data_IF_229769185114
#
_entry.id   IF_229769185114
#
_cell.length_a   1.000
_cell.length_b   1.000
_cell.length_c   1.000
_cell.angle_alpha   90.00
_cell.angle_beta   90.00
_cell.angle_gamma   90.00
#
_symmetry.space_group_name_H-M   'P 1'
#
loop_
_entity.id
_entity.type
_entity.pdbx_description
1 polymer ?
#
# COMPACT_ATOMS: atom_id res chain seq x y z
N UNK A 1 4.58 6.93 -24.87
CA UNK A 1 3.65 8.19 -24.63
C UNK A 1 3.87 9.45 -24.32
N UNK A 2 3.42 9.69 -24.78
CA UNK A 2 3.41 11.69 -24.08
C UNK A 2 2.49 11.60 -22.54
N UNK A 3 3.56 12.21 -21.64
CA UNK A 3 2.80 12.86 -20.62
C UNK A 3 1.98 13.31 -20.66
N UNK A 4 0.91 13.74 -20.24
CA UNK A 4 -0.41 14.05 -20.30
C UNK A 4 0.30 16.17 -19.48
N UNK A 5 -0.72 16.61 -19.83
CA UNK A 5 -0.48 18.16 -19.75
C UNK A 5 0.25 18.46 -18.41
N UNK A 6 -0.80 18.48 -17.19
CA UNK A 6 -0.66 18.80 -16.12
C UNK A 6 0.85 18.02 -15.19
N UNK A 7 0.82 16.77 -15.92
CA UNK A 7 1.87 15.62 -15.23
C UNK A 7 3.26 16.97 -16.26
N UNK A 8 3.16 16.42 -17.62
CA UNK A 8 4.18 17.21 -18.54
C UNK A 8 4.44 18.17 -17.54
N UNK A 9 4.38 19.20 -17.08
CA UNK A 9 4.51 20.73 -16.28
C UNK A 9 4.90 20.37 -15.09
N UNK A 10 4.46 19.24 -14.34
CA UNK A 10 5.14 19.09 -13.21
C UNK A 10 6.52 18.36 -13.19
N UNK A 11 6.54 17.51 -14.09
CA UNK A 11 8.30 16.86 -14.02
C UNK A 11 8.71 16.34 -15.70
N UNK A 12 9.78 16.45 -15.39
CA UNK A 12 10.38 15.96 -16.92
C UNK A 12 11.21 14.39 -16.48
N UNK A 13 11.47 13.38 -17.54
CA UNK A 13 11.55 12.16 -17.31
C UNK A 13 13.23 12.23 -18.25
N UNK A 14 14.39 12.16 -17.43
CA UNK A 14 15.51 12.11 -17.91
C UNK A 14 16.24 10.52 -18.28
N UNK A 15 16.67 10.12 -19.02
CA UNK A 15 17.37 9.31 -18.98
C UNK A 15 18.63 9.16 -18.49
N UNK A 16 18.88 8.30 -17.43
CA UNK A 16 19.99 8.52 -16.66
C UNK A 16 20.89 7.37 -17.20
N UNK A 17 22.08 6.94 -17.58
CA UNK A 17 22.84 5.79 -18.29
C UNK A 17 23.07 4.97 -16.09
N UNK A 18 23.06 3.93 -16.21
CA UNK A 18 23.45 2.98 -14.75
C UNK A 18 24.65 2.22 -15.99
N UNK A 19 25.78 1.37 -14.72
CA UNK A 19 26.38 0.75 -15.47
C UNK A 19 26.26 -0.53 -16.58
N UNK A 20 24.88 -0.81 -16.56
CA UNK A 20 24.55 -1.99 -17.48
C UNK A 20 23.36 -1.32 -17.29
N UNK A 21 22.72 -0.87 -17.64
CA UNK A 21 21.35 -0.38 -17.99
C UNK A 21 21.07 1.25 -18.39
N UNK A 22 19.98 1.80 -19.34
CA UNK A 22 19.47 3.37 -18.77
C UNK A 22 18.20 3.13 -18.44
N UNK A 23 18.32 3.93 -16.93
CA UNK A 23 16.43 4.32 -16.15
C UNK A 23 15.92 5.56 -16.67
N UNK A 24 14.44 5.33 -16.61
CA UNK A 24 13.99 6.77 -16.30
C UNK A 24 14.20 7.53 -15.43
N UNK A 25 14.89 8.57 -15.01
CA UNK A 25 14.77 9.43 -13.76
C UNK A 25 13.18 10.53 -13.99
N UNK A 26 12.46 10.51 -13.29
CA UNK A 26 11.92 11.87 -12.58
C UNK A 26 12.41 13.03 -12.16
N UNK A 27 12.48 14.23 -12.92
CA UNK A 27 13.09 15.49 -12.58
C UNK A 27 11.86 16.27 -11.91
N UNK A 28 11.60 16.98 -10.52
CA UNK A 28 10.20 17.65 -10.67
C UNK A 28 11.16 19.31 -10.87
N UNK A 29 9.58 19.66 -11.74
CA UNK A 29 10.10 21.33 -11.64
C UNK A 29 9.09 22.34 -11.00
N UNK A 30 8.52 21.37 -9.84
CA UNK A 30 7.75 22.90 -9.18
C UNK A 30 8.06 22.05 -7.85
N UNK A 31 8.01 23.17 -6.52
CA UNK A 31 8.14 22.56 -5.23
C UNK A 31 6.36 21.13 -5.04
N UNK A 32 6.99 20.90 -4.23
CA UNK A 32 6.23 19.95 -3.54
C UNK A 32 5.09 20.74 -2.48
N UNK A 33 3.65 20.73 -3.02
CA UNK A 33 2.75 20.86 -2.22
C UNK A 33 1.80 20.27 -1.07
N UNK A 34 2.08 20.75 0.36
CA UNK A 34 1.53 19.88 1.29
C UNK A 34 -0.11 19.82 1.67
N UNK A 35 -0.29 21.02 0.58
CA UNK A 35 -2.03 21.52 1.40
C UNK A 35 -3.04 20.51 1.60
N UNK A 36 -2.71 19.30 0.23
CA UNK A 36 -4.01 18.45 0.45
C UNK A 36 -3.59 17.27 0.99
N UNK A 37 -2.62 17.24 2.12
CA UNK A 37 -2.41 16.01 3.02
C UNK A 37 -2.64 16.51 4.44
N UNK A 38 -2.82 15.52 5.34
CA UNK A 38 -2.45 15.89 7.08
C UNK A 38 -1.40 15.86 7.30
N UNK A 39 -1.65 16.29 8.50
CA UNK A 39 0.00 15.88 9.26
C UNK A 39 0.31 14.64 9.12
N UNK A 40 -0.67 13.62 9.54
CA UNK A 40 -0.04 12.10 9.49
C UNK A 40 0.16 11.43 8.40
N UNK A 41 -0.03 11.96 6.89
CA UNK A 41 0.24 11.19 5.85
C UNK A 41 1.46 12.10 5.67
N UNK A 42 1.74 13.56 6.12
CA UNK A 42 3.05 13.89 5.96
C UNK A 42 4.33 13.18 6.34
N UNK A 43 3.99 12.97 7.45
CA UNK A 43 4.97 11.82 8.90
C UNK A 43 5.33 11.15 7.81
N UNK A 44 3.98 9.85 7.07
CA UNK A 44 4.34 8.85 6.94
C UNK A 44 5.06 9.03 5.48
N UNK A 45 4.86 9.95 4.44
CA UNK A 45 5.49 9.95 3.19
C UNK A 45 6.74 10.52 3.70
N UNK A 46 7.40 11.31 4.64
CA UNK A 46 8.70 11.66 5.04
C UNK A 46 9.13 10.67 5.53
N UNK A 47 9.21 10.00 6.27
CA UNK A 47 9.66 8.81 6.82
C UNK A 47 10.24 7.53 5.74
N UNK A 48 9.15 7.41 4.88
CA UNK A 48 8.78 6.33 3.70
C UNK A 48 10.43 7.18 2.97
N UNK A 49 10.01 8.03 2.40
CA UNK A 49 10.99 9.41 1.81
C UNK A 49 12.58 9.22 2.05
N UNK A 50 12.58 9.15 3.52
CA UNK A 50 13.82 9.40 4.50
C UNK A 50 14.79 7.74 4.53
N UNK A 51 13.52 6.83 4.46
CA UNK A 51 14.38 5.06 4.39
C UNK A 51 14.71 4.85 3.47
N UNK A 52 13.74 5.09 2.05
CA UNK A 52 14.35 4.60 0.63
C UNK A 52 14.42 5.45 -0.23
N UNK A 53 15.19 6.75 -0.01
CA UNK A 53 15.90 7.82 -0.78
C UNK A 53 16.81 7.45 -1.82
N UNK A 54 17.66 6.23 -1.09
CA UNK A 54 18.95 5.99 -2.05
C UNK A 54 18.76 4.25 -2.59
N UNK A 55 17.61 3.93 -2.00
CA UNK A 55 17.14 2.43 -2.19
C UNK A 55 16.85 2.44 -3.49
N UNK A 56 17.21 1.36 -4.20
CA UNK A 56 16.79 0.59 -5.59
C UNK A 56 15.32 -0.11 -5.35
N UNK A 57 14.54 -0.57 -6.22
CA UNK A 57 13.67 -0.84 -6.58
C UNK A 57 13.61 -2.78 -5.89
N UNK A 58 14.83 -2.98 -6.08
CA UNK A 58 14.97 -4.54 -5.63
C UNK A 58 15.08 -4.96 -4.03
N UNK A 59 15.49 -4.08 -3.40
CA UNK A 59 15.15 -3.87 -1.49
C UNK A 59 13.72 -3.57 -1.43
N UNK A 60 13.53 -2.04 -2.14
CA UNK A 60 11.79 -2.51 -1.70
C UNK A 60 11.00 -3.16 -2.07
N UNK A 61 10.95 -3.78 -2.55
CA UNK A 61 10.36 -4.96 -3.23
C UNK A 61 10.88 -6.35 -1.82
N UNK A 62 11.67 -6.39 -1.49
CA UNK A 62 12.57 -7.47 -0.13
C UNK A 62 11.40 -7.09 0.99
N UNK A 63 10.98 -5.68 1.27
CA UNK A 63 10.70 -4.76 2.50
C UNK A 63 9.18 -5.00 2.33
N UNK A 64 8.96 -4.91 1.23
CA UNK A 64 7.46 -4.75 0.90
C UNK A 64 6.41 -6.00 0.69
N UNK A 65 7.17 -7.11 0.31
CA UNK A 65 6.86 -8.27 -0.44
C UNK A 65 7.39 -9.31 0.66
N UNK A 66 7.98 -8.53 1.53
CA UNK A 66 8.77 -9.98 2.60
C UNK A 66 7.84 -11.02 2.81
N UNK A 67 8.05 -12.30 2.73
CA UNK A 67 7.42 -13.93 3.30
C UNK A 67 6.63 -13.65 4.33
N UNK A 68 5.23 -13.26 4.67
CA UNK A 68 4.60 -13.00 5.64
C UNK A 68 4.02 -11.16 5.88
N UNK A 69 4.27 -10.79 4.72
CA UNK A 69 3.36 -9.18 4.51
C UNK A 69 1.62 -9.56 4.62
N UNK A 70 1.46 -8.56 5.40
CA UNK A 70 -0.40 -8.82 4.94
C UNK A 70 -0.34 -8.84 3.67
N UNK A 71 -0.17 -8.35 2.46
CA UNK A 71 -0.41 -8.57 0.74
C UNK A 71 0.01 -10.23 0.78
N UNK A 72 0.79 -10.67 1.53
CA UNK A 72 0.71 -12.13 0.63
C UNK A 72 -0.34 -13.41 1.63
N UNK A 73 -0.58 -12.69 2.86
CA UNK A 73 -1.67 -13.05 3.44
C UNK A 73 -3.34 -12.92 2.60
N UNK A 74 -3.48 -12.02 2.17
CA UNK A 74 -4.64 -11.47 0.75
C UNK A 74 -4.27 -12.03 -0.11
N UNK A 75 -3.08 -12.10 -0.95
CA UNK A 75 -2.93 -12.26 -2.28
C UNK A 75 -3.34 -13.94 -2.59
N UNK A 76 -3.07 -14.95 -1.17
CA UNK A 76 -2.96 -16.26 -1.13
C UNK A 76 -2.94 -16.92 -2.64
N UNK A 77 -1.75 -17.10 -2.78
CA UNK A 77 -1.86 -17.58 -4.44
C UNK A 77 -2.34 -17.52 -5.21
N UNK A 78 -2.80 -16.30 -5.28
CA UNK A 78 -4.32 -15.72 -6.29
C UNK A 78 -6.00 -16.28 -5.60
N UNK A 79 -5.76 -17.04 -4.31
CA UNK A 79 -7.51 -16.98 -4.09
C UNK A 79 -7.73 -15.45 -3.63
N UNK A 80 -7.23 -14.81 -3.23
CA UNK A 80 -7.55 -13.85 -3.10
C UNK A 80 -8.37 -12.37 -3.82
N UNK A 81 -7.68 -12.87 -5.36
CA UNK A 81 -7.77 -12.28 -6.28
C UNK A 81 -9.52 -11.59 -6.54
N UNK A 82 -9.70 -10.23 -6.44
CA UNK A 82 -10.94 -9.92 -6.61
C UNK A 82 -12.32 -10.58 -5.63
N UNK A 83 -11.46 -10.16 -4.46
CA UNK A 83 -12.10 -11.24 -3.34
C UNK A 83 -12.71 -9.97 -1.78
N UNK A 84 -13.76 -9.94 -1.25
CA UNK A 84 -13.17 -9.27 -0.23
C UNK A 84 -12.15 -9.52 0.52
N UNK A 85 -11.57 -8.92 1.44
CA UNK A 85 -10.42 -9.22 2.44
C UNK A 85 -11.19 -9.70 3.28
N UNK A 86 -10.78 -10.91 3.98
CA UNK A 86 -11.52 -11.74 5.70
C UNK A 86 -11.02 -10.63 6.71
N UNK A 87 -11.68 -9.94 7.73
CA UNK A 87 -11.28 -9.06 8.69
C UNK A 87 -10.37 -10.00 9.61
N UNK A 88 -10.83 -10.91 9.62
CA UNK A 88 -9.53 -11.67 10.44
C UNK A 88 -8.19 -10.78 10.18
N UNK A 89 -7.60 -10.74 8.77
CA UNK A 89 -6.22 -10.40 8.41
C UNK A 89 -6.19 -8.48 8.60
N UNK A 90 -7.21 -7.74 9.21
CA UNK A 90 -6.88 -6.41 9.47
C UNK A 90 -6.74 -6.47 10.78
N UNK A 91 -7.17 -7.62 11.88
CA UNK A 91 -6.54 -7.66 12.92
C UNK A 91 -4.97 -8.07 13.27
N UNK A 92 -4.00 -7.48 13.89
CA UNK A 92 -2.56 -8.26 14.05
C UNK A 92 -2.36 -9.04 14.77
N UNK A 93 -1.76 -10.07 14.46
CA UNK A 93 -1.62 -11.68 15.43
C UNK A 93 -1.50 -11.67 16.68
N UNK A 94 -0.62 -10.05 17.13
CA UNK A 94 -0.11 -9.84 18.44
C UNK A 94 -0.78 -8.88 19.00
N UNK A 95 -2.39 -8.33 18.67
CA UNK A 95 -3.02 -7.62 19.44
C UNK A 95 -3.32 -8.62 20.38
N UNK A 96 -3.42 -7.73 21.81
CA UNK A 96 -3.92 -8.24 22.95
C UNK A 96 -5.16 -8.36 23.25
N UNK A 97 -6.00 -8.16 22.12
CA UNK A 97 -7.60 -8.45 22.41
C UNK A 97 -8.20 -9.15 21.08
N UNK A 98 -7.35 -9.52 20.14
CA UNK A 98 -7.74 -10.14 18.98
C UNK A 98 -8.38 -11.14 19.32
N UNK A 99 -8.50 -11.76 20.14
CA UNK A 99 -9.21 -13.47 20.52
C UNK A 99 -10.70 -12.46 20.54
N UNK A 100 -11.20 -11.61 21.30
CA UNK A 100 -12.42 -10.91 21.36
C UNK A 100 -12.67 -9.76 20.29
N UNK A 101 -11.79 -9.40 19.31
CA UNK A 101 -12.40 -8.49 18.24
C UNK A 101 -12.92 -9.45 17.25
N UNK A 102 -12.03 -10.39 17.55
CA UNK A 102 -12.86 -12.04 16.26
C UNK A 102 -13.75 -12.74 16.73
N UNK A 103 -14.29 -12.89 17.91
CA UNK A 103 -15.42 -13.17 18.69
C UNK A 103 -16.37 -12.58 18.43
N UNK A 104 -16.04 -11.21 18.54
CA UNK A 104 -17.38 -9.60 18.07
C UNK A 104 -17.96 -9.96 16.78
N UNK A 105 -16.77 -9.69 15.99
CA UNK A 105 -16.57 -9.78 14.61
C UNK A 105 -17.90 -11.02 14.05
N UNK A 106 -17.37 -12.68 14.72
CA UNK A 106 -18.40 -13.58 14.30
C UNK A 106 -19.52 -13.20 14.80
N UNK A 107 -19.90 -13.29 16.05
CA UNK A 107 -20.95 -13.03 16.11
C UNK A 107 -21.96 -11.99 15.58
N UNK A 108 -21.51 -10.89 15.65
CA UNK A 108 -21.93 -9.76 13.87
C UNK A 108 -22.20 -10.14 13.00
N UNK A 109 -21.35 -11.07 12.27
CA UNK A 109 -21.36 -11.43 10.76
C UNK A 109 -22.56 -13.13 10.93
N UNK A 110 -22.67 -13.34 12.13
CA UNK A 110 -23.62 -14.50 12.35
C UNK A 110 -25.47 -14.00 12.54
N UNK A 111 -25.50 -12.77 13.24
CA UNK A 111 -26.55 -11.94 13.17
C UNK A 111 -26.99 -11.17 12.12
N UNK A 112 -26.07 -10.63 11.31
CA UNK A 112 -26.61 -10.19 9.85
C UNK A 112 -26.94 -11.63 9.01
N UNK A 113 -26.05 -12.40 8.61
CA UNK A 113 -26.71 -13.90 8.13
C UNK A 113 -28.01 -14.11 8.34
N UNK A 114 -28.37 -14.00 9.94
CA UNK A 114 -29.91 -14.62 9.77
C UNK A 114 -30.66 -13.71 9.63
N UNK A 115 -30.55 -12.02 9.71
CA UNK A 115 -31.53 -10.90 9.61
C UNK A 115 -31.48 -10.87 7.92
N UNK A 116 -30.44 -11.51 6.93
CA UNK A 116 -30.35 -11.44 5.80
C UNK A 116 -31.26 -12.61 5.10
N UNK A 117 -31.16 -14.05 5.83
CA UNK A 117 -31.79 -15.01 5.40
C UNK A 117 -33.71 -14.85 5.73
N UNK A 118 -33.67 -14.14 6.36
CA UNK A 118 -35.46 -14.36 6.95
C UNK A 118 -36.35 -12.97 5.66
N UNK A 119 -35.28 -13.16 4.51
CA UNK A 119 -35.87 -11.62 3.82
C UNK A 119 -36.52 -12.97 2.30
#
# INVERSE_FOLDING_TARGET
>A
EALEPDLAAAIDIKPERVIDYVRERAVPKREFSSEHFTRRELRIMQELAARFHDDLLQPMINVTHAEKSPWAKIWDNGRGKHQQVPYALAVADDDPHRDAILEAAADYAGMMAALGSAR
#
